data_IF_540149789895
#
_entry.id   IF_540149789895
#
_cell.length_a   1.000
_cell.length_b   1.000
_cell.length_c   1.000
_cell.angle_alpha   90.00
_cell.angle_beta   90.00
_cell.angle_gamma   90.00
#
_symmetry.space_group_name_H-M   'P 1'
#
loop_
_entity.id
_entity.type
_entity.pdbx_description
1 polymer ?
#
# COMPACT_ATOMS: atom_id res chain seq x y z
N UNK A 1 -41.23 17.10 27.92
CA UNK A 1 -39.18 16.98 28.57
C UNK A 1 -39.61 15.05 27.22
N UNK A 2 -38.73 15.10 26.72
CA UNK A 2 -38.33 14.12 25.95
C UNK A 2 -36.79 13.78 25.82
N UNK A 3 -36.36 13.10 26.68
CA UNK A 3 -35.03 12.75 26.27
C UNK A 3 -34.44 12.05 25.23
N UNK A 4 -33.28 13.22 24.84
CA UNK A 4 -32.65 12.70 23.89
C UNK A 4 -31.62 11.20 24.52
N UNK A 5 -32.21 10.15 24.02
CA UNK A 5 -31.46 8.98 23.85
C UNK A 5 -29.82 8.96 23.62
N UNK A 6 -28.65 9.17 23.56
CA UNK A 6 -27.61 8.96 22.92
C UNK A 6 -27.64 7.45 22.07
N UNK A 7 -27.25 7.72 20.99
CA UNK A 7 -26.94 5.83 19.79
C UNK A 7 -26.35 5.39 20.76
N UNK A 8 -26.44 4.49 20.47
CA UNK A 8 -25.22 2.90 21.17
C UNK A 8 -23.99 3.49 20.87
N UNK A 9 -23.47 3.83 21.31
CA UNK A 9 -21.64 4.19 20.68
C UNK A 9 -21.27 2.68 20.79
N UNK A 10 -21.85 1.50 21.22
CA UNK A 10 -21.10 0.30 21.51
C UNK A 10 -20.93 -0.30 20.40
N UNK A 11 -21.72 -0.01 19.05
CA UNK A 11 -21.54 -1.25 18.08
C UNK A 11 -20.57 -0.15 17.14
N UNK A 12 -19.84 1.02 17.22
CA UNK A 12 -19.42 1.92 15.95
C UNK A 12 -17.88 1.21 16.10
N UNK A 13 -17.16 0.75 17.60
CA UNK A 13 -15.67 -0.23 17.65
C UNK A 13 -15.85 -1.82 18.22
N UNK A 14 -16.41 -2.28 17.41
CA UNK A 14 -16.14 -3.75 17.56
C UNK A 14 -14.86 -3.61 16.76
N UNK A 15 -13.70 -3.73 17.19
CA UNK A 15 -12.52 -3.47 16.78
C UNK A 15 -12.10 -4.05 14.92
N UNK A 16 -12.37 -3.13 14.02
CA UNK A 16 -12.42 -3.71 12.71
C UNK A 16 -10.84 -4.53 12.67
N UNK A 17 -11.22 -6.11 12.28
CA UNK A 17 -10.14 -7.04 12.01
C UNK A 17 -10.01 -6.87 10.53
N UNK A 18 -8.39 -6.31 10.37
CA UNK A 18 -8.19 -6.29 9.26
C UNK A 18 -7.04 -7.36 8.96
N UNK A 19 -6.69 -7.22 7.50
CA UNK A 19 -5.32 -7.56 7.15
C UNK A 19 -4.06 -6.59 7.32
N UNK A 20 -3.00 -7.32 8.25
CA UNK A 20 -1.50 -6.41 7.91
C UNK A 20 -0.62 -7.37 7.26
N UNK A 21 -0.21 -6.46 6.60
CA UNK A 21 0.88 -6.85 5.71
C UNK A 21 2.13 -6.19 6.01
N UNK A 22 3.50 -6.40 6.28
CA UNK A 22 4.08 -6.01 6.97
C UNK A 22 5.40 -6.42 5.96
N UNK A 23 6.52 -5.50 5.48
CA UNK A 23 7.87 -5.52 4.84
C UNK A 23 8.48 -5.49 5.61
N UNK A 24 9.70 -6.18 5.67
CA UNK A 24 11.21 -5.77 6.23
C UNK A 24 12.17 -4.70 5.14
N UNK A 25 11.96 -3.48 5.42
CA UNK A 25 12.68 -2.89 4.43
C UNK A 25 13.27 -1.56 5.24
N UNK A 26 13.86 -0.83 4.74
CA UNK A 26 14.40 0.97 5.16
C UNK A 26 12.78 1.68 4.40
N UNK A 27 12.67 1.92 5.37
CA UNK A 27 11.26 3.37 4.79
C UNK A 27 11.97 4.44 3.65
N UNK A 28 12.97 5.06 3.82
CA UNK A 28 13.45 5.77 2.87
C UNK A 28 13.74 5.66 2.27
N UNK A 29 14.12 4.13 1.89
CA UNK A 29 14.99 3.32 0.42
C UNK A 29 13.75 2.92 -0.23
N UNK A 30 12.46 2.79 -0.09
CA UNK A 30 10.65 3.06 -0.35
C UNK A 30 11.16 3.98 -1.41
N UNK A 31 11.02 5.19 -0.01
CA UNK A 31 10.62 6.68 -0.79
C UNK A 31 11.66 7.28 -1.33
N UNK A 32 12.39 7.02 -1.48
CA UNK A 32 13.55 7.54 -2.55
C UNK A 32 13.76 6.85 -3.89
N UNK A 33 13.64 5.31 -3.59
CA UNK A 33 13.15 5.04 -5.27
C UNK A 33 11.45 5.52 -5.47
N UNK A 34 11.06 5.31 -5.15
CA UNK A 34 9.61 6.31 -5.39
C UNK A 34 10.35 7.72 -5.66
N UNK A 35 9.63 8.75 -6.43
CA UNK A 35 9.31 10.55 -6.69
C UNK A 35 11.27 10.39 -7.37
N UNK A 36 11.39 9.33 -7.83
CA UNK A 36 12.64 10.00 -9.13
C UNK A 36 12.40 9.39 -10.04
N UNK A 37 12.00 9.74 -11.32
CA UNK A 37 11.77 9.43 -12.82
C UNK A 37 12.83 8.69 -13.18
N UNK A 38 13.60 8.32 -13.15
CA UNK A 38 14.92 7.74 -13.58
C UNK A 38 14.73 6.20 -13.37
N UNK A 39 13.92 6.18 -11.89
CA UNK A 39 13.51 4.61 -11.46
C UNK A 39 12.41 4.10 -12.41
N UNK A 40 12.01 4.88 -13.29
CA UNK A 40 10.83 3.78 -14.31
C UNK A 40 10.85 2.77 -14.17
N UNK A 41 11.95 2.39 -15.06
CA UNK A 41 12.09 0.85 -15.66
C UNK A 41 11.62 -0.07 -14.26
N UNK A 42 12.69 0.11 -13.54
CA UNK A 42 12.64 -0.91 -11.92
C UNK A 42 11.49 -0.91 -11.19
N UNK A 43 10.50 0.10 -10.95
CA UNK A 43 9.31 0.64 -10.57
C UNK A 43 8.32 -0.54 -11.12
N UNK A 44 8.22 -0.35 -12.97
CA UNK A 44 7.22 -0.78 -13.77
C UNK A 44 7.47 -2.35 -13.59
N UNK A 45 8.96 -2.35 -13.25
CA UNK A 45 9.08 -3.90 -13.14
C UNK A 45 8.16 -4.82 -11.67
N UNK A 46 8.70 -4.14 -11.24
CA UNK A 46 8.24 -4.36 -9.29
C UNK A 46 6.44 -4.22 -9.43
N UNK A 47 5.89 -3.41 -10.06
CA UNK A 47 4.44 -3.16 -10.34
C UNK A 47 3.74 -3.89 -11.10
N UNK A 48 4.26 -4.62 -12.03
CA UNK A 48 3.67 -5.15 -13.37
C UNK A 48 2.84 -6.56 -12.65
N UNK A 49 2.72 -6.97 -11.92
CA UNK A 49 1.48 -7.89 -11.11
C UNK A 49 0.47 -7.72 -10.76
N UNK A 50 0.47 -6.16 -10.42
CA UNK A 50 -0.96 -5.85 -9.65
C UNK A 50 -0.84 -4.74 -10.70
N UNK A 51 -0.72 -4.12 -11.78
CA UNK A 51 -1.16 -3.59 -12.85
C UNK A 51 -1.92 -4.31 -13.96
N UNK A 52 -3.31 -3.84 -14.22
CA UNK A 52 -4.13 -4.52 -15.23
C UNK A 52 -3.96 -5.06 -16.00
N UNK A 53 -4.16 -6.19 -16.49
CA UNK A 53 -3.51 -7.49 -17.85
C UNK A 53 -3.78 -5.97 -19.13
N UNK A 54 -3.36 -6.22 -20.36
CA UNK A 54 -3.68 -5.22 -21.42
C UNK A 54 -4.66 -6.54 -21.98
N UNK A 55 -6.24 -5.90 -22.27
CA UNK A 55 -7.10 -6.67 -22.69
C UNK A 55 -6.93 -6.83 -23.88
N UNK A 56 -6.90 -8.06 -24.86
CA UNK A 56 -6.95 -8.36 -25.92
C UNK A 56 -8.30 -7.35 -27.21
N UNK A 57 -8.00 -6.47 -27.97
CA UNK A 57 -9.70 -5.60 -28.41
C UNK A 57 -10.24 -6.39 -28.67
N UNK A 58 -11.40 -6.33 -27.95
CA UNK A 58 -12.41 -7.92 -28.55
C UNK A 58 -13.02 -7.35 -29.94
N UNK A 59 -12.70 -8.05 -30.94
CA UNK A 59 -13.47 -7.92 -31.91
C UNK A 59 -14.86 -7.54 -32.20
N UNK A 60 -15.16 -6.20 -33.11
CA UNK A 60 -16.23 -5.43 -32.98
C UNK A 60 -17.33 -6.35 -34.11
N UNK A 61 -18.65 -6.26 -33.50
CA UNK A 61 -19.18 -6.48 -34.86
C UNK A 61 -19.63 -4.92 -35.74
N UNK A 62 -20.27 -4.64 -37.09
CA UNK A 62 -20.06 -4.38 -37.87
C UNK A 62 -21.40 -2.89 -37.30
N UNK A 63 -21.47 -2.40 -35.83
CA UNK A 63 -22.47 -1.69 -35.55
C UNK A 63 -21.85 -0.21 -34.83
N UNK A 64 -20.30 -0.15 -34.27
CA UNK A 64 -20.10 0.52 -33.07
C UNK A 64 -19.09 1.86 -33.35
N UNK A 65 -19.62 2.91 -33.69
CA UNK A 65 -18.71 4.24 -33.46
C UNK A 65 -17.79 4.91 -32.26
N UNK A 66 -17.11 3.78 -31.39
CA UNK A 66 -16.59 4.27 -30.21
C UNK A 66 -15.04 3.45 -30.55
N UNK A 67 -13.94 3.94 -30.33
CA UNK A 67 -12.52 3.83 -30.27
C UNK A 67 -11.97 2.08 -29.60
N UNK A 68 -11.52 1.51 -30.16
CA UNK A 68 -11.33 0.53 -29.46
C UNK A 68 -10.40 0.29 -28.58
N UNK A 69 -10.50 -0.50 -27.30
CA UNK A 69 -9.76 -1.26 -26.61
C UNK A 69 -9.19 -0.14 -25.30
N UNK A 70 -10.09 1.04 -24.75
CA UNK A 70 -9.52 1.45 -23.79
C UNK A 70 -10.33 0.50 -22.42
N UNK A 71 -9.67 0.27 -21.64
CA UNK A 71 -10.04 -0.88 -20.82
C UNK A 71 -11.09 0.64 -19.70
N UNK A 72 -12.26 -0.33 -19.43
CA UNK A 72 -13.02 0.59 -18.28
C UNK A 72 -12.00 -0.01 -16.99
N UNK A 73 -11.19 1.31 -16.36
CA UNK A 73 -10.43 1.06 -15.32
C UNK A 73 -11.12 1.32 -14.05
N UNK A 74 -11.51 0.48 -13.17
CA UNK A 74 -12.28 0.71 -11.76
C UNK A 74 -11.65 1.75 -11.60
N UNK A 75 -11.84 2.67 -10.54
CA UNK A 75 -11.60 3.90 -9.65
C UNK A 75 -10.42 3.35 -9.07
N UNK A 76 -10.57 2.14 -8.38
CA UNK A 76 -9.88 1.64 -7.61
C UNK A 76 -8.69 0.95 -8.19
N UNK A 77 -8.54 0.25 -9.62
CA UNK A 77 -7.51 0.20 -10.65
C UNK A 77 -6.13 0.67 -10.68
N UNK A 78 -5.14 0.03 -10.28
CA UNK A 78 -3.46 0.74 -10.33
C UNK A 78 -3.23 1.10 -12.26
N UNK A 79 -2.98 2.09 -12.59
CA UNK A 79 -2.57 2.51 -13.98
C UNK A 79 -0.68 3.09 -13.71
N UNK A 80 -0.41 2.76 -15.18
CA UNK A 80 0.68 3.41 -15.72
C UNK A 80 0.73 4.93 -15.16
N UNK A 81 -0.16 6.08 -15.64
CA UNK A 81 -0.28 7.05 -15.48
C UNK A 81 -0.02 7.39 -13.51
N UNK A 82 -0.45 6.39 -12.69
CA UNK A 82 -0.12 6.83 -11.54
C UNK A 82 1.08 6.08 -11.13
N UNK A 83 1.85 5.28 -11.68
CA UNK A 83 3.36 5.22 -11.72
C UNK A 83 3.76 6.75 -11.88
N UNK A 84 3.95 7.15 -12.96
CA UNK A 84 4.38 8.13 -13.31
C UNK A 84 4.72 8.99 -12.28
N UNK A 85 2.96 9.75 -11.95
CA UNK A 85 3.06 10.47 -11.03
C UNK A 85 3.62 10.45 -9.70
N UNK A 86 3.86 8.90 -9.10
CA UNK A 86 4.32 8.82 -7.94
C UNK A 86 6.01 8.72 -8.02
N UNK A 87 6.51 8.47 -9.20
CA UNK A 87 7.98 8.65 -9.50
C UNK A 87 8.24 10.72 -9.85
N UNK A 88 7.16 11.43 -10.41
CA UNK A 88 7.15 12.54 -10.19
C UNK A 88 6.84 13.32 -9.13
N UNK A 89 6.87 12.72 -8.15
CA UNK A 89 6.07 13.33 -6.61
C UNK A 89 5.37 14.32 -7.17
N UNK A 90 4.63 13.82 -7.74
CA UNK A 90 2.83 15.00 -8.27
C UNK A 90 2.07 14.49 -7.18
N UNK A 91 1.50 15.22 -6.68
CA UNK A 91 0.23 15.12 -5.81
C UNK A 91 -0.42 14.24 -6.33
N UNK A 92 -1.02 12.87 -5.82
CA UNK A 92 -1.96 12.21 -5.93
C UNK A 92 -3.49 12.52 -5.62
N UNK A 93 -4.30 12.53 -6.63
CA UNK A 93 -6.10 12.91 -6.51
C UNK A 93 -6.04 11.55 -5.46
N UNK A 94 -7.64 12.53 -4.71
CA UNK A 94 -7.65 11.62 -3.76
C UNK A 94 -8.96 10.11 -4.03
N UNK A 95 -9.61 10.41 -5.34
CA UNK A 95 -9.79 8.97 -5.96
C UNK A 95 -8.87 8.39 -6.48
N UNK A 96 -7.76 8.56 -6.47
CA UNK A 96 -6.87 7.83 -6.79
C UNK A 96 -5.87 7.04 -6.02
N UNK A 97 -5.95 7.38 -4.86
CA UNK A 97 -4.61 7.44 -3.39
C UNK A 97 -4.85 5.87 -3.18
N UNK A 98 -5.82 5.07 -3.42
CA UNK A 98 -5.55 3.52 -2.88
C UNK A 98 -5.55 3.14 -4.49
N UNK A 99 -5.59 3.03 -5.51
CA UNK A 99 -4.51 2.60 -6.65
C UNK A 99 -3.19 3.08 -6.35
N UNK A 100 -2.76 3.97 -6.13
CA UNK A 100 -1.36 4.51 -5.67
C UNK A 100 -0.72 3.39 -4.38
N UNK A 101 -1.63 3.51 -3.35
CA UNK A 101 -0.94 2.56 -2.28
C UNK A 101 -1.06 1.15 -2.79
N UNK A 102 -1.78 0.78 -3.38
CA UNK A 102 -1.44 -0.69 -4.30
C UNK A 102 0.17 -0.43 -4.69
N UNK A 103 0.00 0.15 -5.93
CA UNK A 103 1.72 0.13 -6.50
C UNK A 103 2.46 0.32 -5.22
N UNK A 104 2.66 1.35 -4.09
CA UNK A 104 3.56 1.71 -2.73
C UNK A 104 3.86 0.11 -2.59
N UNK A 105 2.74 -0.51 -2.67
CA UNK A 105 2.75 -2.39 -1.42
C UNK A 105 3.65 -2.91 -2.69
N UNK A 106 3.17 -2.98 -3.88
CA UNK A 106 3.64 -3.64 -4.69
C UNK A 106 5.38 -3.58 -4.77
N UNK A 107 5.34 -2.67 -4.66
CA UNK A 107 7.20 -2.00 -4.86
C UNK A 107 7.74 -1.92 -3.48
N UNK A 108 7.23 -1.82 -1.79
CA UNK A 108 7.49 -2.89 -0.55
C UNK A 108 7.47 -4.09 -1.07
N UNK A 109 6.92 -4.83 -1.58
CA UNK A 109 6.96 -5.97 -1.76
C UNK A 109 8.23 -6.77 -2.54
N UNK A 110 8.40 -5.92 -3.69
CA UNK A 110 9.77 -6.63 -4.09
C UNK A 110 10.84 -6.47 -3.67
N UNK A 111 10.92 -4.94 -2.58
CA UNK A 111 12.28 -4.79 -2.23
C UNK A 111 12.36 -5.27 -0.93
N UNK A 112 11.34 -5.79 -0.09
CA UNK A 112 11.67 -6.27 0.79
C UNK A 112 12.70 -7.77 1.34
N UNK A 113 12.80 -7.54 2.18
CA UNK A 113 14.37 -8.58 2.70
C UNK A 113 13.52 -9.74 3.87
N UNK A 114 11.99 -9.20 4.02
CA UNK A 114 11.54 -10.63 4.08
C UNK A 114 9.81 -9.35 4.71
N UNK A 115 8.72 -10.71 4.85
CA UNK A 115 7.51 -9.70 4.72
C UNK A 115 6.57 -10.94 5.63
N UNK A 116 5.56 -10.49 6.08
CA UNK A 116 4.57 -11.22 6.70
C UNK A 116 2.87 -10.59 6.65
N UNK A 117 1.86 -11.58 6.75
CA UNK A 117 0.66 -11.32 6.73
C UNK A 117 0.29 -11.93 8.09
N UNK A 118 -1.15 -10.86 8.57
CA UNK A 118 -1.11 -11.16 9.54
C UNK A 118 -2.68 -10.74 10.03
N UNK A 119 -3.71 -11.69 10.58
CA UNK A 119 -5.56 -10.81 11.11
C UNK A 119 -5.14 -9.41 12.79
N UNK A 120 -5.15 -8.54 12.26
CA UNK A 120 -5.03 -8.00 13.74
C UNK A 120 -6.04 -6.76 13.48
N UNK A 121 -6.44 -5.79 14.54
CA UNK A 121 -6.95 -4.68 15.01
C UNK A 121 -5.83 -3.54 13.88
N UNK A 122 -6.92 -2.49 13.58
CA UNK A 122 -6.22 -1.49 12.93
C UNK A 122 -4.92 -0.77 13.66
N UNK A 123 -3.64 -0.94 13.22
CA UNK A 123 -2.35 -0.69 13.46
C UNK A 123 -2.65 0.95 14.04
N UNK A 124 -1.48 1.29 15.23
CA UNK A 124 -1.23 2.63 15.34
C UNK A 124 -0.10 3.07 15.86
N UNK A 125 0.55 4.24 15.93
CA UNK A 125 1.73 4.54 16.42
C UNK A 125 3.04 4.76 14.95
N UNK A 126 2.24 4.70 13.55
CA UNK A 126 3.01 4.68 12.29
C UNK A 126 3.83 6.14 12.16
N UNK A 127 4.58 6.14 12.05
CA UNK A 127 5.62 7.01 10.75
C UNK A 127 5.36 7.20 9.63
N UNK A 128 4.93 8.33 9.32
CA UNK A 128 4.35 8.46 7.82
C UNK A 128 5.75 8.31 7.10
N UNK A 129 5.47 7.59 5.49
CA UNK A 129 5.83 7.10 4.56
C UNK A 129 6.81 8.25 4.09
N UNK A 130 6.59 9.63 4.31
CA UNK A 130 6.81 11.11 3.46
C UNK A 130 6.50 10.70 1.65
N UNK A 131 5.55 10.30 1.18
CA UNK A 131 4.67 10.25 0.37
C UNK A 131 3.71 11.19 0.26
N UNK A 132 3.37 11.61 -1.23
CA UNK A 132 2.51 12.66 -1.46
C UNK A 132 1.50 12.40 -1.45
N UNK A 133 1.01 10.82 -1.06
CA UNK A 133 -0.17 10.13 -1.59
C UNK A 133 -1.20 10.29 -0.15
N UNK A 134 -2.40 10.89 -0.57
CA UNK A 134 -3.74 10.85 0.50
C UNK A 134 -3.93 10.07 1.25
N UNK A 135 -4.52 10.13 2.50
CA UNK A 135 -4.77 9.34 3.47
C UNK A 135 -6.29 8.41 2.93
N UNK A 136 -6.56 7.19 3.31
CA UNK A 136 -8.27 7.05 2.64
C UNK A 136 -8.31 5.99 3.63
N UNK A 137 -9.98 6.02 4.10
CA UNK A 137 -10.69 6.11 5.37
C UNK A 137 -10.43 4.65 5.96
N UNK A 138 -9.99 3.91 4.55
CA UNK A 138 -9.94 1.88 4.54
C UNK A 138 -8.73 1.14 4.48
N UNK A 139 -7.50 2.47 4.06
CA UNK A 139 -6.08 1.50 4.20
C UNK A 139 -5.05 2.58 5.00
N UNK A 140 -4.75 1.68 6.24
CA UNK A 140 -3.36 2.72 6.85
C UNK A 140 -2.32 1.83 6.27
N UNK A 141 -1.15 3.35 6.12
CA UNK A 141 0.23 2.99 5.51
C UNK A 141 1.11 3.86 6.54
N UNK A 142 2.14 2.87 6.56
CA UNK A 142 3.48 3.92 7.84
C UNK A 142 4.32 2.78 7.80
N UNK A 143 5.22 3.88 8.24
CA UNK A 143 6.93 2.46 9.18
C UNK A 143 6.65 2.47 10.69
N UNK A 144 6.70 1.07 11.33
CA UNK A 144 7.41 0.82 12.54
C UNK A 144 8.64 0.75 12.65
N UNK A 145 9.32 1.32 13.80
CA UNK A 145 10.53 1.05 13.68
C UNK A 145 10.44 -0.20 14.74
N UNK A 146 11.79 -1.41 14.26
CA UNK A 146 11.83 -2.79 14.81
C UNK A 146 11.21 -2.64 16.20
N UNK A 147 11.90 -1.72 16.97
CA UNK A 147 11.53 -2.24 18.19
C UNK A 147 10.21 -2.20 18.56
N UNK A 148 8.92 -0.94 17.46
CA UNK A 148 7.82 -0.93 17.78
C UNK A 148 7.31 -2.22 17.10
N UNK A 149 7.32 -2.80 15.85
CA UNK A 149 6.95 -3.86 15.36
C UNK A 149 7.28 -4.82 16.25
N UNK A 150 8.40 -4.89 16.74
CA UNK A 150 8.64 -6.31 18.14
C UNK A 150 7.48 -6.13 19.05
N UNK A 151 6.99 -5.01 19.30
CA UNK A 151 6.17 -5.21 20.22
C UNK A 151 4.58 -5.69 20.22
N UNK A 152 4.61 -5.76 18.78
CA UNK A 152 3.01 -5.85 18.23
C UNK A 152 3.25 -7.10 17.67
N UNK A 153 2.08 -7.81 18.86
CA UNK A 153 1.70 -9.34 18.75
C UNK A 153 1.81 -10.21 16.98
N UNK A 154 1.45 -9.39 16.25
CA UNK A 154 0.78 -10.00 14.86
C UNK A 154 2.29 -9.60 13.78
N UNK A 155 3.79 -9.07 14.60
CA UNK A 155 4.45 -9.29 13.82
C UNK A 155 6.39 -10.01 14.68
N UNK A 156 5.56 -9.95 15.82
CA UNK A 156 6.77 -10.25 16.69
C UNK A 156 7.78 -11.92 16.15
N UNK A 157 6.72 -12.56 15.99
CA UNK A 157 7.22 -14.14 15.70
C UNK A 157 7.87 -14.04 14.71
N UNK A 158 7.12 -13.62 13.74
CA UNK A 158 7.76 -13.58 12.29
C UNK A 158 9.44 -12.46 12.49
N UNK A 159 9.45 -11.35 13.10
CA UNK A 159 10.51 -10.88 13.14
C UNK A 159 12.05 -11.57 14.00
N UNK A 160 11.29 -12.27 14.97
CA UNK A 160 12.28 -13.25 15.53
C UNK A 160 13.10 -14.05 14.55
N UNK A 161 12.03 -14.58 14.07
CA UNK A 161 12.54 -15.74 12.52
C UNK A 161 13.73 -14.96 11.72
N UNK A 162 13.61 -13.55 11.75
CA UNK A 162 14.41 -13.40 10.03
C UNK A 162 15.19 -11.88 10.84
N UNK A 163 15.23 -11.90 12.05
CA UNK A 163 16.21 -10.69 12.54
C UNK A 163 17.58 -10.36 12.29
N UNK A 164 18.16 -11.99 12.13
CA UNK A 164 19.25 -12.85 12.22
C UNK A 164 19.77 -12.60 10.69
N UNK A 165 19.09 -12.37 9.62
CA UNK A 165 19.28 -12.59 8.28
C UNK A 165 19.39 -10.94 7.71
N UNK A 166 19.46 -10.12 8.96
CA UNK A 166 19.55 -8.81 8.62
C UNK A 166 21.21 -8.30 8.62
N UNK A 167 21.67 -8.13 7.23
CA UNK A 167 22.67 -7.88 7.21
C UNK A 167 23.36 -6.73 8.48
N UNK A 168 24.70 -7.12 9.41
CA UNK A 168 25.38 -6.41 10.14
C UNK A 168 25.77 -4.76 9.02
N UNK A 169 25.40 -3.70 9.76
CA UNK A 169 25.94 -2.84 9.03
C UNK A 169 25.00 -1.74 8.27
N UNK A 170 23.67 -2.66 8.01
CA UNK A 170 22.68 -2.20 6.63
C UNK A 170 22.25 -1.21 7.74
N UNK A 171 21.49 -0.08 7.46
CA UNK A 171 20.85 0.98 7.82
C UNK A 171 19.65 0.80 8.43
N UNK A 172 19.28 0.80 9.71
CA UNK A 172 18.38 0.22 10.08
C UNK A 172 16.70 -0.20 9.62
N UNK A 173 16.90 -1.35 9.49
CA UNK A 173 14.92 -1.55 8.74
C UNK A 173 14.12 -1.31 9.19
N UNK A 174 13.40 -0.61 8.73
CA UNK A 174 12.00 -0.49 8.92
C UNK A 174 11.39 -1.81 8.90
N UNK A 175 9.66 -1.42 9.83
CA UNK A 175 8.51 -2.47 9.45
C UNK A 175 7.76 -1.57 8.70
N UNK A 176 7.93 -1.54 7.36
CA UNK A 176 6.64 -0.75 6.39
C UNK A 176 5.25 -1.81 6.46
N UNK A 177 3.89 -1.34 6.80
CA UNK A 177 2.81 -1.96 6.91
C UNK A 177 1.74 -1.21 6.02
N UNK A 178 0.99 -1.79 5.34
CA UNK A 178 -0.60 -2.22 4.82
C UNK A 178 -1.25 -2.46 5.92
N UNK A 179 -2.14 -2.05 6.22
CA UNK A 179 -3.73 -2.40 6.69
C UNK A 179 -5.19 -1.98 6.11
N UNK A 180 -5.65 -2.85 5.80
CA UNK A 180 -6.91 -3.07 5.51
C UNK A 180 -8.27 -3.88 5.83
N UNK A 181 -9.49 -3.64 6.02
CA UNK A 181 -10.13 -4.27 6.94
C UNK A 181 -10.19 -5.29 6.30
#
# INVERSE_FOLDING_TARGET
MRGNAPAPVDALYRGAMGQLRAYLLPSWALSALLGRPDNRELVLEAVRPVLPAPRPPEPLGPIFTRVPGTPVLGEGDPTVADVDRLLAATPVPADRARATWLLVEAVASSMAASQARAMTDRPTGLAPLGMAVPDVADVVVGAWTLAQARSQPSTTYWLDAVIDQVPEGSSTPDVVVFWSP
#
